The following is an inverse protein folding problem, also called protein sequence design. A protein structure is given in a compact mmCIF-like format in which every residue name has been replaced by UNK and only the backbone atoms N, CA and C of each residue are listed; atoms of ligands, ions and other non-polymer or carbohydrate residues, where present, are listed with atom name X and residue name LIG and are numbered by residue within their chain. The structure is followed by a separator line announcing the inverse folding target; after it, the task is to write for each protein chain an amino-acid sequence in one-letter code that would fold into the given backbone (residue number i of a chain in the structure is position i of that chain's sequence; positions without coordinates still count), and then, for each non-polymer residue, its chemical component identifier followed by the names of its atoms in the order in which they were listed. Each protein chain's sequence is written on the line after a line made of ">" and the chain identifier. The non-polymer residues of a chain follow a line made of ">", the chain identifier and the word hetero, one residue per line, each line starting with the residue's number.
data_IF_731616012722
#
_entry.id   IF_731616012722
#
_cell.length_a   1.000
_cell.length_b   1.000
_cell.length_c   1.000
_cell.angle_alpha   90.00
_cell.angle_beta   90.00
_cell.angle_gamma   90.00
#
_symmetry.space_group_name_H-M   'P 1'
#
loop_
_entity.id
_entity.type
_entity.pdbx_description
1 polymer ?
#
# COMPACT_ATOMS: atom_id res chain seq x y z
N UNK A 1 -12.26 -14.57 15.34
CA UNK A 1 -10.88 -15.37 14.35
C UNK A 1 -11.58 -15.40 13.22
N UNK A 2 -10.56 -14.69 12.80
CA UNK A 2 -10.72 -14.71 11.02
C UNK A 2 -10.21 -16.08 10.39
N UNK A 3 -11.14 -16.30 9.14
CA UNK A 3 -11.32 -17.87 8.61
C UNK A 3 -9.69 -17.48 8.10
N UNK A 4 -8.89 -18.75 8.05
CA UNK A 4 -7.07 -18.61 7.59
C UNK A 4 -7.65 -18.31 5.72
N UNK A 5 -8.75 -18.78 5.28
CA UNK A 5 -9.04 -18.80 4.20
C UNK A 5 -9.10 -17.38 3.34
N UNK A 6 -9.74 -16.41 3.97
CA UNK A 6 -9.92 -15.25 4.13
C UNK A 6 -8.66 -14.36 3.99
N UNK A 7 -7.93 -14.69 4.58
CA UNK A 7 -6.35 -13.68 5.06
C UNK A 7 -5.53 -14.23 3.87
N UNK A 8 -5.24 -15.79 3.46
CA UNK A 8 -4.74 -16.06 2.57
C UNK A 8 -5.36 -15.07 1.16
N UNK A 9 -6.92 -15.28 1.17
CA UNK A 9 -7.02 -14.51 -0.22
C UNK A 9 -6.61 -12.90 -0.35
N UNK A 10 -7.06 -12.46 1.24
CA UNK A 10 -6.24 -10.69 1.17
C UNK A 10 -5.29 -10.79 0.60
N UNK A 11 -3.84 -11.91 1.04
CA UNK A 11 -2.52 -11.99 1.20
C UNK A 11 -2.50 -12.01 -0.52
N UNK A 12 -2.97 -12.98 -1.19
CA UNK A 12 -2.79 -13.29 -3.13
C UNK A 12 -3.05 -12.33 -3.85
N UNK A 13 -4.51 -11.02 -3.53
CA UNK A 13 -5.28 -10.30 -3.93
C UNK A 13 -4.00 -8.72 -3.64
N UNK A 14 -3.26 -8.64 -2.32
CA UNK A 14 -2.53 -7.73 -2.08
C UNK A 14 -1.51 -7.89 -3.18
N UNK A 15 -0.72 -8.87 -3.24
CA UNK A 15 0.54 -9.59 -4.18
C UNK A 15 0.40 -9.42 -5.44
N UNK A 16 -0.86 -9.69 -6.05
CA UNK A 16 -1.02 -9.41 -7.56
C UNK A 16 -1.40 -7.85 -7.74
N UNK A 17 -1.94 -7.24 -6.99
CA UNK A 17 -2.15 -5.70 -6.76
C UNK A 17 -0.51 -5.14 -7.24
N UNK A 18 -0.02 -5.61 -5.89
CA UNK A 18 1.74 -4.77 -6.37
C UNK A 18 2.42 -5.58 -7.92
N UNK A 19 2.09 -6.64 -7.41
CA UNK A 19 2.87 -7.00 -8.93
C UNK A 19 2.42 -6.32 -9.98
N UNK A 20 0.91 -5.91 -10.29
CA UNK A 20 0.09 -5.41 -11.17
C UNK A 20 1.06 -3.44 -11.30
N UNK A 21 1.00 -3.15 -9.79
CA UNK A 21 1.04 -1.56 -9.72
C UNK A 21 2.76 -1.79 -10.57
N UNK A 22 3.67 -2.23 -9.52
CA UNK A 22 5.20 -2.78 -10.13
C UNK A 22 5.46 -2.68 -12.32
N UNK A 23 4.41 -3.40 -12.53
CA UNK A 23 4.43 -3.69 -13.77
C UNK A 23 3.69 -2.35 -14.93
N UNK A 24 2.65 -1.96 -14.37
CA UNK A 24 2.48 -0.73 -15.17
C UNK A 24 3.16 0.71 -14.25
N UNK A 25 3.47 0.51 -13.76
CA UNK A 25 4.42 1.77 -12.86
C UNK A 25 5.75 1.56 -14.20
N UNK A 26 6.35 1.19 -14.09
CA UNK A 26 7.46 0.35 -15.00
C UNK A 26 6.80 0.13 -17.02
N UNK A 27 5.90 0.31 -16.99
CA UNK A 27 5.63 0.37 -18.64
C UNK A 27 5.31 1.89 -18.90
N UNK A 28 4.24 2.83 -17.69
CA UNK A 28 3.27 4.08 -18.13
C UNK A 28 3.58 5.25 -17.49
N UNK A 29 3.86 4.97 -16.53
CA UNK A 29 4.52 5.57 -14.98
C UNK A 29 3.07 5.94 -14.26
N UNK A 30 1.83 5.18 -14.56
CA UNK A 30 0.82 5.11 -14.31
C UNK A 30 0.28 4.27 -13.18
N UNK A 31 -0.73 5.07 -12.66
CA UNK A 31 -1.02 3.76 -11.58
C UNK A 31 -3.11 3.86 -11.92
N UNK A 32 -3.62 2.71 -12.21
CA UNK A 32 -4.66 3.19 -13.53
C UNK A 32 -5.83 3.23 -12.21
N UNK A 33 -6.88 4.15 -11.96
CA UNK A 33 -8.16 4.06 -11.57
C UNK A 33 -8.96 2.67 -11.31
N UNK A 34 -8.88 2.54 -12.21
CA UNK A 34 -10.27 1.45 -12.92
C UNK A 34 -9.38 0.02 -11.83
N UNK A 35 -8.95 -0.12 -12.21
CA UNK A 35 -7.89 -1.12 -11.10
C UNK A 35 -7.76 -1.08 -9.22
N UNK A 36 -7.21 0.32 -9.27
CA UNK A 36 -7.20 0.83 -7.75
C UNK A 36 -8.67 1.05 -6.97
N UNK A 37 -9.60 1.26 -7.87
CA UNK A 37 -10.88 1.59 -6.87
C UNK A 37 -11.38 0.11 -6.66
N UNK A 38 -11.22 -1.26 -7.30
CA UNK A 38 -11.93 -2.03 -6.57
C UNK A 38 -11.27 -3.34 -6.14
N UNK A 39 -9.64 -3.17 -5.79
CA UNK A 39 -9.18 -3.29 -4.95
C UNK A 39 -9.12 -2.33 -3.48
N UNK A 40 -9.67 -1.19 -3.58
CA UNK A 40 -9.98 -0.49 -2.35
C UNK A 40 -11.38 -0.76 -1.93
N UNK A 41 -12.02 -1.08 -2.45
CA UNK A 41 -13.63 -1.20 -2.16
C UNK A 41 -13.89 -3.28 -1.70
N UNK A 42 -12.79 -3.79 -2.14
CA UNK A 42 -12.22 -5.40 -1.78
C UNK A 42 -12.26 -5.07 -0.15
N UNK A 43 -10.88 -4.33 -0.30
CA UNK A 43 -10.23 -4.10 1.09
C UNK A 43 -11.14 -3.87 2.14
N UNK A 44 -12.03 -3.21 1.97
CA UNK A 44 -12.82 -2.90 2.80
C UNK A 44 -13.94 -3.65 3.10
N UNK A 45 -14.34 -4.12 2.13
CA UNK A 45 -15.32 -5.53 2.74
C UNK A 45 -14.83 -6.51 2.76
N UNK A 46 -13.69 -7.19 2.81
CA UNK A 46 -12.98 -8.03 3.73
C UNK A 46 -12.89 -7.50 4.61
N UNK A 47 -12.89 -6.51 5.33
CA UNK A 47 -11.88 -5.72 6.61
C UNK A 47 -13.48 -5.70 7.64
N UNK A 48 -14.59 -5.20 6.67
CA UNK A 48 -15.67 -5.39 7.19
C UNK A 48 -16.50 -6.88 7.16
N UNK A 49 -16.21 -7.38 6.89
CA UNK A 49 -16.51 -9.16 6.88
C UNK A 49 -15.63 -10.00 8.35
N UNK A 50 -14.09 -8.94 8.23
CA UNK A 50 -13.10 -9.51 9.36
C UNK A 50 -13.13 -8.99 10.69
N UNK A 51 -14.39 -7.93 11.21
CA UNK A 51 -14.34 -7.28 11.59
C UNK A 51 -13.61 -6.10 12.26
N UNK A 52 -12.42 -5.84 10.99
CA UNK A 52 -11.47 -4.99 11.06
C UNK A 52 -11.52 -4.01 10.27
N UNK A 53 -12.66 -3.42 9.77
CA UNK A 53 -12.96 -2.57 8.88
C UNK A 53 -12.73 -0.92 9.58
N UNK A 54 -12.57 -0.19 10.87
CA UNK A 54 -12.06 0.55 11.25
C UNK A 54 -10.54 0.74 11.13
N UNK A 55 -9.83 -0.31 11.09
CA UNK A 55 -8.42 -0.28 10.86
C UNK A 55 -7.90 -0.01 9.52
N UNK A 56 -8.83 -0.93 8.80
CA UNK A 56 -8.89 -0.45 7.25
C UNK A 56 -9.29 1.10 7.10
N UNK A 57 -10.43 1.65 7.41
CA UNK A 57 -10.49 2.84 7.06
C UNK A 57 -9.71 4.00 7.79
N UNK A 58 -8.89 3.97 8.59
CA UNK A 58 -8.26 4.09 9.34
C UNK A 58 -6.65 4.51 8.46
N UNK A 59 -6.37 3.23 8.13
CA UNK A 59 -5.64 2.95 7.07
C UNK A 59 -4.98 3.86 5.84
N UNK A 60 -6.48 3.65 5.41
CA UNK A 60 -7.23 4.56 3.97
C UNK A 60 -6.70 5.98 4.02
N UNK A 61 -7.55 6.98 4.93
CA UNK A 61 -7.81 7.45 5.50
C UNK A 61 -6.26 8.57 6.15
N UNK A 62 -5.34 7.81 6.58
CA UNK A 62 -4.08 7.88 7.29
C UNK A 62 -3.29 8.24 5.83
N UNK A 63 -3.55 7.29 4.42
CA UNK A 63 -2.60 7.33 3.32
C UNK A 63 -3.11 8.55 3.02
N UNK A 64 -4.11 8.53 2.45
CA UNK A 64 -4.88 10.00 2.09
C UNK A 64 -4.05 11.23 2.98
N UNK A 65 -4.14 11.27 4.30
CA UNK A 65 -3.85 12.32 4.88
C UNK A 65 -2.09 12.97 4.85
N UNK A 66 -1.68 11.61 4.84
CA UNK A 66 -0.24 12.05 4.44
C UNK A 66 0.10 12.22 2.87
N UNK A 67 -0.20 11.63 1.63
CA UNK A 67 -0.45 11.93 0.68
C UNK A 67 -0.79 13.18 -0.23
N UNK A 68 -2.02 13.49 0.24
CA UNK A 68 -2.84 13.92 -0.44
C UNK A 68 -2.40 15.82 -0.54
N UNK A 69 -1.37 16.18 0.74
CA UNK A 69 -0.73 17.56 0.75
C UNK A 69 0.74 17.36 -0.12
N UNK A 70 1.26 16.25 -0.68
CA UNK A 70 2.42 16.09 -1.51
C UNK A 70 2.01 15.86 -2.23
N UNK A 71 0.49 15.69 -3.00
CA UNK A 71 0.20 15.60 -4.64
C UNK A 71 -0.77 17.15 -4.90
N UNK A 72 -0.70 17.71 -3.83
CA UNK A 72 -1.61 19.02 -4.46
C UNK A 72 -0.20 19.98 -4.68
N UNK A 73 0.96 19.48 -3.96
CA UNK A 73 2.28 20.41 -4.45
C UNK A 73 2.52 19.76 -5.26
N UNK A 74 2.24 19.01 -6.28
CA UNK A 74 3.39 18.30 -7.10
C UNK A 74 4.82 17.48 -7.08
N UNK A 75 4.88 17.44 -5.79
CA UNK A 75 6.35 16.77 -5.06
C UNK A 75 6.00 15.05 -5.11
N UNK A 76 5.05 14.90 -5.28
CA UNK A 76 4.36 13.18 -5.06
C UNK A 76 2.97 12.57 -6.15
N UNK A 77 3.73 11.65 -6.46
CA UNK A 77 2.75 11.18 -7.61
C UNK A 77 1.59 10.65 -7.26
N UNK A 78 0.26 11.34 -7.80
CA UNK A 78 -1.41 10.96 -7.53
C UNK A 78 -1.38 9.62 -7.53
N UNK A 79 -0.07 8.38 -7.80
CA UNK A 79 -0.18 7.14 -8.30
C UNK A 79 0.04 6.48 -6.70
N UNK A 80 0.81 7.41 -6.25
CA UNK A 80 1.77 6.81 -4.92
C UNK A 80 0.48 7.05 -3.71
N UNK A 81 -0.34 7.93 -3.94
CA UNK A 81 -1.41 8.14 -3.03
C UNK A 81 -2.06 7.64 -3.20
N UNK A 82 -2.93 6.76 -4.75
CA UNK A 82 -3.67 5.59 -4.89
C UNK A 82 -3.28 4.47 -4.06
N UNK A 83 -1.80 3.82 -4.30
CA UNK A 83 -0.98 2.68 -3.87
C UNK A 83 -1.03 2.79 -2.51
N UNK A 84 -0.70 3.99 -1.53
CA UNK A 84 -1.14 3.92 -0.07
C UNK A 84 -1.98 3.70 -0.03
N UNK A 85 -3.19 4.34 -0.86
CA UNK A 85 -4.60 4.15 -0.13
C UNK A 85 -5.35 2.65 0.06
N UNK A 86 -4.85 1.79 -1.19
CA UNK A 86 -5.21 0.62 -1.12
C UNK A 86 -4.83 -0.24 -0.14
N UNK A 87 -3.20 -0.31 0.21
CA UNK A 87 -2.16 -0.91 1.06
C UNK A 87 -2.94 -0.20 2.86
N UNK A 88 -3.26 0.83 2.90
CA UNK A 88 -4.04 1.24 3.71
C UNK A 88 -5.43 0.68 4.09
N UNK A 89 -6.13 0.29 3.10
CA UNK A 89 -7.41 -0.40 3.34
C UNK A 89 -7.16 -1.85 3.33
N UNK A 90 -5.85 -2.29 3.01
CA UNK A 90 -5.87 -4.24 2.85
C UNK A 90 -5.34 -4.47 4.24
N UNK A 91 -4.31 -3.46 4.44
CA UNK A 91 -2.94 -3.75 5.42
C UNK A 91 -3.25 -3.18 6.94
N UNK A 92 -4.73 -2.14 7.09
CA UNK A 92 -5.06 -0.85 7.86
C UNK A 92 -3.57 -0.35 8.27
N UNK A 93 -4.41 0.34 9.44
CA UNK A 93 -3.54 1.55 9.72
C UNK A 93 -2.03 1.18 10.14
N UNK A 94 -1.75 0.22 10.77
CA UNK A 94 -0.06 -0.52 11.46
C UNK A 94 0.47 -0.86 10.44
N UNK A 95 -0.28 -1.53 9.17
CA UNK A 95 0.20 -2.41 8.11
C UNK A 95 0.85 -1.30 6.96
N UNK A 96 0.01 0.07 7.39
CA UNK A 96 0.55 1.03 6.27
C UNK A 96 1.96 1.80 6.69
N UNK A 97 1.62 2.09 8.00
CA UNK A 97 2.98 2.73 8.51
C UNK A 97 4.39 2.10 8.73
N UNK A 98 4.14 0.57 9.20
CA UNK A 98 5.38 -0.73 8.71
C UNK A 98 5.96 -0.28 7.42
N UNK A 99 4.92 -0.33 6.14
CA UNK A 99 4.91 -0.27 4.76
C UNK A 99 6.13 1.03 4.54
N UNK A 100 5.57 2.46 4.79
CA UNK A 100 5.85 3.31 5.19
C UNK A 100 7.50 3.60 5.45
N UNK A 101 7.84 3.19 6.53
CA UNK A 101 8.68 3.49 7.94
C UNK A 101 9.74 1.77 6.84
N UNK A 102 9.62 1.13 6.34
CA UNK A 102 10.49 -0.05 5.27
C UNK A 102 10.77 0.85 3.93
N UNK A 103 9.86 1.42 3.39
CA UNK A 103 9.71 2.39 1.98
C UNK A 103 11.17 3.75 2.06
N UNK A 104 10.87 4.02 3.13
CA UNK A 104 11.41 4.87 3.81
C UNK A 104 13.20 4.85 4.14
N UNK A 105 13.52 3.64 4.77
CA UNK A 105 14.84 3.38 4.34
C UNK A 105 14.89 2.38 3.65
N UNK A 106 14.56 2.22 2.55
CA UNK A 106 15.13 1.47 1.22
C UNK A 106 14.90 2.83 0.41
N UNK A 107 14.76 3.72 0.77
CA UNK A 107 14.74 5.02 0.08
C UNK A 107 15.84 5.88 0.60
N UNK A 108 16.44 5.50 1.59
CA UNK A 108 17.49 6.15 2.02
C UNK A 108 18.96 5.34 1.66
N UNK A 109 18.33 4.00 1.85
CA UNK A 109 19.75 3.19 1.11
C UNK A 109 19.99 3.21 -0.25
N UNK A 110 19.02 3.22 -0.75
CA UNK A 110 19.08 3.83 -2.30
C UNK A 110 19.78 5.14 -2.35
N UNK A 111 19.85 6.11 -1.77
CA UNK A 111 21.03 7.21 -2.39
C UNK A 111 19.52 8.41 -2.66
N UNK A 112 18.62 8.28 -2.80
CA UNK A 112 17.24 9.10 -3.36
C UNK A 112 17.48 10.81 -3.16
N UNK A 113 18.24 10.92 -1.84
CA UNK A 113 18.30 12.53 -1.68
C UNK A 113 19.51 13.20 -2.75
N UNK A 114 19.95 12.31 -3.53
CA UNK A 114 21.44 13.16 -4.64
C UNK A 114 20.60 13.29 -5.93
N UNK A 115 19.57 12.36 -6.46
CA UNK A 115 19.07 12.67 -7.98
C UNK A 115 17.68 13.51 -8.47
N UNK A 116 17.91 14.58 -9.06
CA UNK A 116 16.71 15.23 -9.81
C UNK A 116 15.47 14.64 -10.32
N UNK A 117 15.51 13.60 -10.50
CA UNK A 117 14.32 12.67 -11.13
C UNK A 117 13.62 11.89 -9.80
N UNK A 118 12.59 11.97 -9.95
CA UNK A 118 11.42 11.33 -8.87
C UNK A 118 11.18 10.42 -9.53
N UNK A 119 12.14 9.34 -8.23
CA UNK A 119 11.83 7.83 -9.03
C UNK A 119 10.40 7.74 -8.40
N UNK A 120 8.94 6.99 -8.81
CA UNK A 120 8.39 6.60 -8.13
C UNK A 120 8.47 5.69 -7.42
N UNK A 121 7.81 6.23 -5.60
CA UNK A 121 7.73 5.78 -4.32
C UNK A 121 7.22 4.56 -4.40
N UNK A 122 5.93 4.00 -4.92
CA UNK A 122 5.47 3.21 -5.96
C UNK A 122 6.75 1.87 -5.67
N UNK A 123 7.73 1.91 -6.37
CA UNK A 123 9.03 1.43 -6.63
C UNK A 123 9.40 0.78 -5.75
N UNK A 124 9.30 1.29 -4.15
CA UNK A 124 9.93 0.81 -2.82
C UNK A 124 8.55 0.67 -2.10
N UNK A 125 7.38 1.01 -2.21
CA UNK A 125 6.31 0.87 -1.24
C UNK A 125 5.59 -0.73 -1.82
N UNK A 126 5.98 -1.28 -2.73
CA UNK A 126 5.65 -2.45 -3.46
C UNK A 126 6.07 -3.40 -2.69
N UNK A 127 7.58 -3.66 -2.80
CA UNK A 127 8.32 -4.58 -1.68
C UNK A 127 8.38 -4.18 -0.19
N UNK A 128 7.84 -3.01 -0.30
CA UNK A 128 8.29 -2.61 1.46
C UNK A 128 6.49 -3.14 1.80
N UNK A 129 5.14 -2.85 1.47
CA UNK A 129 4.26 -3.75 2.28
C UNK A 129 4.36 -5.36 1.84
N UNK A 130 4.66 -5.79 1.04
CA UNK A 130 5.01 -7.30 0.60
C UNK A 130 5.69 -7.46 1.79
N UNK A 131 6.69 -7.53 2.34
CA UNK A 131 7.94 -7.53 3.30
C UNK A 131 6.64 -7.49 4.89
N UNK A 132 5.97 -5.92 4.81
CA UNK A 132 5.04 -5.29 6.39
C UNK A 132 3.99 -6.48 6.08
N UNK A 133 3.54 -6.85 5.12
CA UNK A 133 2.57 -7.87 5.02
C UNK A 133 3.00 -9.44 5.07
N UNK A 134 3.93 -10.06 5.51
CA UNK A 134 4.84 -11.19 5.68
C UNK A 134 5.05 -10.73 7.21
N UNK A 135 5.68 -10.06 8.15
CA UNK A 135 6.05 -9.23 9.18
C UNK A 135 4.91 -9.39 9.74
N UNK A 136 3.25 -8.68 9.34
CA UNK A 136 2.12 -8.33 10.17
C UNK A 136 1.24 -9.82 10.13
N UNK A 137 1.83 -11.14 9.16
CA UNK A 137 1.11 -12.18 8.91
C UNK A 137 1.90 -13.36 9.85
N UNK A 138 3.35 -13.00 10.29
CA UNK A 138 4.06 -13.52 11.64
C UNK A 138 3.27 -13.25 12.75
N UNK A 139 2.94 -11.80 13.48
CA UNK A 139 2.68 -11.37 14.32
C UNK A 139 0.91 -11.62 15.15
N UNK A 140 0.34 -12.25 14.15
CA UNK A 140 -1.19 -12.63 14.15
C UNK A 140 -0.93 -13.84 14.39
N UNK A 141 0.15 -14.88 14.48
CA UNK A 141 0.35 -16.06 14.05
C UNK A 141 0.95 -16.46 15.77
N UNK A 142 1.26 -15.44 16.81
CA UNK A 142 1.60 -15.66 17.94
C UNK A 142 0.92 -15.41 19.17
#
# INVERSE_FOLDING_TARGET
>A
MIPEWLDLMKQAVFILFCAFCLLTDLRSGRIYNYITLPVLVFGWLVSGFAGTLPDSLLGTLLAAALFVPGVYMDKIGAGDLKFAAVSGALLGWKGLLAALAIAGVMALYAGIGSRKESYPLALFLAPASAAAQVLTGYLVLI
#
